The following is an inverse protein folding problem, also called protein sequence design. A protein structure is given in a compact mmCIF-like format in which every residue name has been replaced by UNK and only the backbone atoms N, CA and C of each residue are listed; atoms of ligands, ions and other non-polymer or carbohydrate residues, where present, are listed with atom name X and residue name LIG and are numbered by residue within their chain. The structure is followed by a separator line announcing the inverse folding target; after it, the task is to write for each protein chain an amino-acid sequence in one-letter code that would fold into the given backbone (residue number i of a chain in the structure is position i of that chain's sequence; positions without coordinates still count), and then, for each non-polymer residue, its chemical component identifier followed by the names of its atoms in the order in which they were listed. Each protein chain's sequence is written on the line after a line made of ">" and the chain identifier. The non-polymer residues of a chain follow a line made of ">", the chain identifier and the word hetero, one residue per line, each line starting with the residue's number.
data_IF_689590829336
#
_entry.id   IF_689590829336
#
_cell.length_a   1.000
_cell.length_b   1.000
_cell.length_c   1.000
_cell.angle_alpha   90.00
_cell.angle_beta   90.00
_cell.angle_gamma   90.00
#
_symmetry.space_group_name_H-M   'P 1'
#
loop_
_entity.id
_entity.type
_entity.pdbx_description
1 polymer ?
#
# COMPACT_ATOMS: atom_id res chain seq x y z
N UNK A 1 8.48 12.19 -1.54
CA UNK A 1 9.59 11.13 -1.58
C UNK A 1 8.53 10.16 -1.16
N UNK A 2 8.52 9.34 -1.98
CA UNK A 2 7.42 7.97 -1.30
C UNK A 2 8.62 7.34 -0.34
N UNK A 3 7.75 6.36 0.56
CA UNK A 3 8.88 5.70 1.57
C UNK A 3 9.26 4.35 0.64
N UNK A 4 8.41 3.75 -0.08
CA UNK A 4 8.92 2.69 -1.20
C UNK A 4 9.95 2.83 -2.00
N UNK A 5 10.26 3.79 -2.82
CA UNK A 5 11.22 4.22 -3.30
C UNK A 5 12.84 4.74 -2.33
N UNK A 6 12.31 5.44 -1.17
CA UNK A 6 13.13 5.58 -0.27
C UNK A 6 13.89 4.32 0.63
N UNK A 7 13.28 3.58 1.12
CA UNK A 7 13.18 1.96 1.18
C UNK A 7 14.40 1.19 -0.44
N UNK A 8 13.53 1.59 -1.34
CA UNK A 8 14.33 0.28 -2.42
C UNK A 8 16.11 1.11 -2.94
N UNK A 9 16.11 2.37 -2.34
CA UNK A 9 17.29 3.14 -2.18
C UNK A 9 18.36 2.14 -1.35
N UNK A 10 17.71 2.48 -0.18
CA UNK A 10 18.21 1.99 1.20
C UNK A 10 17.50 0.82 1.98
N UNK A 11 18.43 -0.53 1.55
CA UNK A 11 17.96 -1.83 1.58
C UNK A 11 17.99 -1.92 2.89
N UNK A 12 18.87 -1.47 3.88
CA UNK A 12 18.97 -1.66 4.99
C UNK A 12 18.46 -0.63 6.22
N UNK A 13 17.63 -0.10 5.85
CA UNK A 13 16.59 0.68 6.51
C UNK A 13 15.50 0.11 7.40
N UNK A 14 15.61 -0.52 8.40
CA UNK A 14 14.35 -0.99 8.95
C UNK A 14 13.31 -0.66 9.20
N UNK A 15 13.61 1.00 9.68
CA UNK A 15 12.75 1.56 9.92
C UNK A 15 11.84 2.32 9.17
N UNK A 16 12.03 2.14 7.65
CA UNK A 16 11.14 2.53 6.48
C UNK A 16 10.49 1.63 5.95
N UNK A 17 11.41 -0.07 6.15
CA UNK A 17 10.81 -0.87 6.27
C UNK A 17 9.42 -1.44 6.76
N UNK A 18 9.74 -0.89 8.44
CA UNK A 18 8.22 -1.10 9.14
C UNK A 18 7.32 -0.32 8.79
N UNK A 19 7.50 1.09 8.31
CA UNK A 19 6.66 2.11 8.00
C UNK A 19 5.89 1.67 6.73
N UNK A 20 6.82 0.84 5.81
CA UNK A 20 6.02 0.35 4.52
C UNK A 20 5.17 -0.80 4.99
N UNK A 21 5.97 -1.35 5.57
CA UNK A 21 4.38 -2.59 6.05
C UNK A 21 3.39 -2.34 7.20
N UNK A 22 3.70 -1.58 7.82
CA UNK A 22 2.57 -0.92 8.97
C UNK A 22 1.54 -0.45 7.70
N UNK A 23 1.94 0.42 6.55
CA UNK A 23 0.83 1.27 5.46
C UNK A 23 0.34 0.29 4.87
N UNK A 24 1.09 -0.55 4.31
CA UNK A 24 0.34 -1.69 3.51
C UNK A 24 -0.66 -2.44 4.15
N UNK A 25 -0.46 -2.59 5.32
CA UNK A 25 -1.21 -3.69 6.59
C UNK A 25 -2.77 -2.74 6.92
N UNK A 26 -2.47 -1.46 6.55
CA UNK A 26 -3.62 -0.74 6.91
C UNK A 26 -4.42 -0.54 5.36
N UNK A 27 -3.52 -0.43 4.21
CA UNK A 27 -4.54 -0.94 3.20
C UNK A 27 -5.38 -2.29 2.87
N UNK A 28 -4.77 -3.22 3.65
CA UNK A 28 -5.28 -4.52 3.12
C UNK A 28 -6.26 -4.50 4.06
N UNK A 29 -6.32 -4.19 5.20
CA UNK A 29 -7.50 -4.04 6.35
C UNK A 29 -8.80 -3.26 5.92
N UNK A 30 -8.46 -1.84 5.17
CA UNK A 30 -9.27 -1.05 4.51
C UNK A 30 -10.16 -1.65 3.70
N UNK A 31 -9.28 -2.70 2.38
CA UNK A 31 -9.63 -2.97 1.11
C UNK A 31 -10.54 -4.40 1.98
N UNK A 32 -10.13 -5.06 2.77
CA UNK A 32 -11.08 -5.66 3.23
C UNK A 32 -12.33 -5.35 3.77
N UNK A 33 -12.47 -4.51 4.74
CA UNK A 33 -13.53 -3.89 5.25
C UNK A 33 -14.81 -3.84 4.05
N UNK A 34 -13.72 -2.61 3.09
CA UNK A 34 -15.19 -1.97 2.02
C UNK A 34 -15.46 -3.16 1.11
N UNK A 35 -14.76 -4.46 1.04
CA UNK A 35 -14.75 -5.34 0.29
C UNK A 35 -16.52 -6.31 0.94
N UNK A 36 -16.14 -6.69 2.45
CA UNK A 36 -17.46 -6.89 2.89
C UNK A 36 -18.53 -5.83 2.99
N UNK A 37 -18.31 -4.61 2.96
CA UNK A 37 -19.54 -3.31 2.84
C UNK A 37 -20.00 -3.61 1.80
N UNK A 38 -19.77 -3.95 0.66
CA UNK A 38 -19.71 -4.31 -0.86
C UNK A 38 -19.75 -2.89 -1.89
N UNK A 39 -18.58 -2.52 -1.48
CA UNK A 39 -18.65 -0.78 -1.92
C UNK A 39 -17.16 -1.10 -2.78
N UNK A 40 -16.30 -2.38 -2.49
CA UNK A 40 -15.09 -2.54 -3.70
C UNK A 40 -15.34 -3.91 -4.21
N UNK A 41 -14.88 -4.32 -5.31
CA UNK A 41 -15.29 -5.60 -5.85
C UNK A 41 -14.24 -6.94 -4.97
N UNK A 42 -15.26 -8.00 -4.72
CA UNK A 42 -14.44 -9.22 -4.06
C UNK A 42 -13.04 -9.34 -5.10
N UNK A 43 -12.90 -9.37 -5.96
CA UNK A 43 -11.17 -9.25 -6.63
C UNK A 43 -10.22 -8.35 -6.16
N UNK A 44 -10.53 -7.26 -5.66
CA UNK A 44 -9.73 -5.92 -5.43
C UNK A 44 -8.56 -6.86 -4.58
N UNK A 45 -7.20 -6.34 -5.52
CA UNK A 45 -6.22 -6.55 -4.44
C UNK A 45 -5.50 -5.22 -4.79
N UNK A 46 -4.28 -4.74 -3.61
CA UNK A 46 -3.76 -3.80 -3.59
C UNK A 46 -2.41 -3.96 -4.51
N UNK A 47 -2.16 -3.29 -5.62
CA UNK A 47 -0.89 -2.85 -5.83
C UNK A 47 0.01 -1.95 -6.06
N UNK A 48 0.94 -1.60 -5.76
CA UNK A 48 1.61 -0.62 -5.46
C UNK A 48 1.84 0.32 -6.58
N UNK A 49 2.19 -0.02 -7.66
CA UNK A 49 2.73 0.23 -8.78
C UNK A 49 1.08 0.88 -10.00
N UNK A 50 0.02 0.22 -9.43
CA UNK A 50 -1.18 0.71 -9.97
C UNK A 50 -1.62 1.83 -9.30
N UNK A 51 -1.44 1.77 -8.10
CA UNK A 51 -1.52 3.00 -6.86
C UNK A 51 -1.07 4.04 -6.99
N UNK A 52 0.17 4.11 -7.65
CA UNK A 52 0.94 5.38 -8.06
C UNK A 52 0.30 5.88 -9.03
N UNK A 53 -0.21 5.23 -10.09
CA UNK A 53 -1.06 6.02 -11.55
C UNK A 53 -1.88 6.23 -11.27
N UNK A 54 -2.83 5.92 -9.67
CA UNK A 54 -4.20 6.10 -9.40
C UNK A 54 -4.00 7.52 -9.01
N UNK A 55 -3.17 7.79 -7.85
CA UNK A 55 -2.99 8.83 -6.94
C UNK A 55 -2.24 10.50 -7.91
N UNK A 56 -1.50 9.89 -8.71
CA UNK A 56 -1.10 11.31 -9.62
C UNK A 56 -2.23 11.87 -10.17
N UNK A 57 -2.18 13.03 -9.11
CA UNK A 57 -2.89 14.43 -9.57
C UNK A 57 -1.56 15.44 -9.82
#
# INVERSE_FOLDING_TARGET
>A
MNIREHYEKNKKDASALRGLQNVEARIKSLASYYIKKGVLPKNWRYNPKTAKLLIGR
#
